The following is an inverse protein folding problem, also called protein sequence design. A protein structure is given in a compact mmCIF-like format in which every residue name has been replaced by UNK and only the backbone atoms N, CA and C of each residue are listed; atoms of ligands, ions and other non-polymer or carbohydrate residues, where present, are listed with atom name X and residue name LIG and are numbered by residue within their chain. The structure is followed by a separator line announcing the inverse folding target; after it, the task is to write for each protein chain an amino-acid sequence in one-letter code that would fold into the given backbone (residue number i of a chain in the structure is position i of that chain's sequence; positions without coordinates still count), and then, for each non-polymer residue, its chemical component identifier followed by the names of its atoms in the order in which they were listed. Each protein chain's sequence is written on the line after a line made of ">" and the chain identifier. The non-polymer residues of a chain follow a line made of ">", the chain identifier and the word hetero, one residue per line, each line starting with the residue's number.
data_IF_310208441569
#
_entry.id   IF_310208441569
#
_cell.length_a   1.000
_cell.length_b   1.000
_cell.length_c   1.000
_cell.angle_alpha   90.00
_cell.angle_beta   90.00
_cell.angle_gamma   90.00
#
_symmetry.space_group_name_H-M   'P 1'
#
loop_
_entity.id
_entity.type
_entity.pdbx_description
1 polymer ?
#
# COMPACT_ATOMS: atom_id res chain seq x y z
N UNK A 1 -27.87 -45.52 -34.74
CA UNK A 1 -26.48 -45.57 -33.82
C UNK A 1 -25.96 -44.68 -34.97
N UNK A 2 -25.85 -43.57 -34.86
CA UNK A 2 -25.34 -42.55 -35.78
C UNK A 2 -24.58 -41.80 -34.74
N UNK A 3 -23.25 -41.80 -35.14
CA UNK A 3 -22.22 -40.69 -34.97
C UNK A 3 -21.83 -39.89 -35.69
N UNK A 4 -21.95 -38.15 -35.00
CA UNK A 4 -21.89 -37.33 -36.18
C UNK A 4 -20.25 -37.03 -36.20
N UNK A 5 -19.83 -36.91 -37.20
CA UNK A 5 -18.56 -36.73 -37.54
C UNK A 5 -18.71 -35.02 -37.30
N UNK A 6 -17.75 -34.81 -36.84
CA UNK A 6 -17.17 -33.04 -37.05
C UNK A 6 -16.03 -32.43 -37.45
N UNK A 7 -16.06 -32.08 -38.79
CA UNK A 7 -15.39 -32.22 -39.51
C UNK A 7 -14.44 -30.31 -39.47
N UNK A 8 -13.27 -30.66 -39.61
CA UNK A 8 -12.29 -29.63 -39.33
C UNK A 8 -12.14 -28.34 -40.15
N UNK A 9 -12.54 -27.15 -39.60
CA UNK A 9 -12.51 -26.06 -39.60
C UNK A 9 -11.18 -25.38 -39.07
N UNK A 10 -10.08 -25.46 -39.47
CA UNK A 10 -9.11 -24.55 -39.43
C UNK A 10 -8.88 -23.04 -39.77
N UNK A 11 -9.21 -21.95 -39.49
CA UNK A 11 -8.31 -20.76 -39.81
C UNK A 11 -8.64 -19.89 -38.90
N UNK A 12 -7.82 -19.07 -38.50
CA UNK A 12 -7.51 -17.98 -37.99
C UNK A 12 -8.35 -17.63 -36.51
N UNK A 13 -7.46 -17.69 -35.43
CA UNK A 13 -7.29 -16.40 -34.52
C UNK A 13 -6.40 -16.98 -33.82
N UNK A 14 -4.87 -16.99 -33.69
CA UNK A 14 -3.98 -16.76 -32.95
C UNK A 14 -4.43 -15.01 -31.73
N UNK A 15 -4.48 -14.93 -31.12
CA UNK A 15 -4.14 -14.20 -29.64
C UNK A 15 -5.52 -13.60 -28.96
N UNK A 16 -5.85 -14.91 -28.14
CA UNK A 16 -7.38 -15.21 -26.87
C UNK A 16 -7.39 -16.28 -26.12
N UNK A 17 -6.11 -17.35 -26.28
CA UNK A 17 -6.88 -18.38 -25.76
C UNK A 17 -5.91 -18.94 -24.47
N UNK A 18 -5.52 -18.16 -24.03
CA UNK A 18 -4.78 -18.52 -22.70
C UNK A 18 -5.82 -18.53 -21.38
N UNK A 19 -6.90 -17.32 -21.12
CA UNK A 19 -7.07 -17.43 -20.14
C UNK A 19 -8.29 -18.41 -19.59
N UNK A 20 -8.71 -18.66 -20.94
CA UNK A 20 -10.84 -19.66 -20.86
C UNK A 20 -9.81 -21.27 -19.84
N UNK A 21 -8.90 -21.74 -20.39
CA UNK A 21 -8.64 -22.73 -19.51
C UNK A 21 -8.41 -22.83 -18.10
N UNK A 22 -7.22 -21.74 -17.37
CA UNK A 22 -7.20 -21.52 -16.37
C UNK A 22 -8.59 -21.22 -15.35
N UNK A 23 -9.67 -20.72 -16.55
CA UNK A 23 -10.53 -20.09 -15.04
C UNK A 23 -11.98 -21.24 -15.52
N UNK A 24 -11.74 -22.38 -16.34
CA UNK A 24 -12.52 -23.36 -16.34
C UNK A 24 -11.98 -24.27 -15.29
N UNK A 25 -10.73 -24.38 -15.51
CA UNK A 25 -10.02 -25.28 -14.29
C UNK A 25 -10.28 -25.16 -12.76
N UNK A 26 -10.35 -23.56 -12.95
CA UNK A 26 -10.05 -22.89 -11.51
C UNK A 26 -12.02 -23.15 -10.70
N UNK A 27 -12.70 -23.06 -11.75
CA UNK A 27 -14.43 -23.25 -11.06
C UNK A 27 -14.32 -25.09 -11.21
N UNK A 28 -14.25 -25.67 -12.09
CA UNK A 28 -13.96 -27.30 -11.57
C UNK A 28 -13.09 -27.51 -9.98
N UNK A 29 -12.18 -26.81 -10.09
CA UNK A 29 -11.39 -27.37 -8.44
C UNK A 29 -12.53 -27.03 -7.38
N UNK A 30 -13.02 -25.47 -7.62
CA UNK A 30 -14.13 -24.57 -6.92
C UNK A 30 -15.67 -25.88 -6.18
N UNK A 31 -16.04 -26.37 -7.09
CA UNK A 31 -16.57 -27.15 -7.41
C UNK A 31 -16.31 -28.66 -6.36
N UNK A 32 -15.30 -29.11 -6.30
CA UNK A 32 -14.28 -30.54 -6.16
C UNK A 32 -14.93 -30.26 -4.52
N UNK A 33 -14.03 -29.35 -4.10
CA UNK A 33 -13.87 -28.58 -2.62
C UNK A 33 -15.03 -28.32 -2.03
N UNK A 34 -16.21 -27.84 -2.27
CA UNK A 34 -17.51 -28.17 -1.85
C UNK A 34 -17.58 -28.75 -0.11
N UNK A 35 -16.82 -29.91 -0.65
CA UNK A 35 -17.20 -31.16 0.44
C UNK A 35 -16.25 -31.10 1.34
N UNK A 36 -14.65 -29.88 1.59
CA UNK A 36 -13.79 -30.40 1.92
C UNK A 36 -13.09 -28.96 2.21
N UNK A 37 -12.00 -28.72 3.23
CA UNK A 37 -11.04 -27.82 3.67
C UNK A 37 -10.86 -27.08 2.31
N UNK A 38 -11.72 -25.77 2.16
CA UNK A 38 -11.23 -24.93 0.91
C UNK A 38 -9.37 -24.62 0.38
N UNK A 39 -9.17 -25.08 -0.59
CA UNK A 39 -8.01 -24.25 -1.07
C UNK A 39 -7.73 -23.15 -1.14
N UNK A 40 -6.57 -22.37 -0.30
CA UNK A 40 -6.30 -20.97 -0.63
C UNK A 40 -6.15 -20.79 -2.21
N UNK A 41 -6.06 -19.59 -2.49
CA UNK A 41 -5.59 -19.06 -3.72
C UNK A 41 -4.53 -19.73 -4.48
N UNK A 42 -3.31 -20.02 -3.65
CA UNK A 42 -2.05 -20.14 -4.47
C UNK A 42 -2.31 -21.67 -4.22
N UNK A 43 -2.72 -22.50 -3.60
CA UNK A 43 -2.88 -23.97 -3.30
C UNK A 43 -3.20 -24.16 -4.78
N UNK A 44 -4.51 -23.59 -5.36
CA UNK A 44 -5.34 -23.31 -6.35
C UNK A 44 -4.42 -23.76 -7.89
N UNK A 45 -3.52 -21.94 -7.60
CA UNK A 45 -2.92 -22.25 -8.74
C UNK A 45 -1.71 -22.92 -8.54
N UNK A 46 -0.88 -23.70 -7.52
CA UNK A 46 -0.43 -24.62 -7.84
C UNK A 46 -0.52 -25.66 -8.29
N UNK A 47 -1.85 -26.25 -8.61
CA UNK A 47 -3.06 -27.58 -8.25
C UNK A 47 -2.67 -27.42 -10.17
N UNK A 48 -3.35 -25.87 -10.47
CA UNK A 48 -3.69 -25.40 -11.96
C UNK A 48 -2.55 -25.33 -12.89
N UNK A 49 -1.27 -25.07 -12.22
CA UNK A 49 0.27 -24.96 -12.77
C UNK A 49 1.07 -25.53 -12.32
N UNK A 50 0.70 -27.25 -11.86
CA UNK A 50 1.35 -28.11 -11.43
C UNK A 50 2.59 -28.66 -12.86
N UNK A 51 4.19 -28.66 -12.17
CA UNK A 51 4.78 -28.85 -12.91
C UNK A 51 6.20 -29.13 -12.10
N UNK A 52 7.50 -29.05 -12.98
CA UNK A 52 8.55 -29.24 -12.24
C UNK A 52 9.18 -27.89 -11.76
N UNK A 53 9.14 -26.51 -11.94
CA UNK A 53 8.79 -25.29 -11.75
C UNK A 53 8.00 -25.18 -10.35
N UNK A 54 6.93 -25.14 -10.59
CA UNK A 54 6.31 -24.89 -8.76
C UNK A 54 6.52 -26.15 -7.89
N UNK A 55 6.91 -27.66 -7.82
CA UNK A 55 7.92 -28.42 -6.94
C UNK A 55 8.97 -27.51 -6.45
N UNK A 56 9.67 -27.19 -7.33
CA UNK A 56 11.06 -26.41 -6.69
C UNK A 56 10.85 -25.22 -5.84
N UNK A 57 9.23 -24.29 -6.49
CA UNK A 57 9.69 -23.22 -5.86
C UNK A 57 8.68 -23.48 -4.58
N UNK A 58 7.75 -24.51 -4.25
CA UNK A 58 7.44 -25.02 -3.01
C UNK A 58 8.32 -25.30 -1.98
N UNK A 59 9.35 -26.30 -2.70
CA UNK A 59 10.94 -27.32 -2.20
C UNK A 59 10.87 -25.55 -1.41
N UNK A 60 11.61 -24.45 -1.78
CA UNK A 60 12.13 -23.29 -1.64
C UNK A 60 11.44 -22.53 -0.80
N UNK A 61 10.32 -22.16 -1.04
CA UNK A 61 10.05 -20.72 -0.40
C UNK A 61 8.45 -21.43 0.97
N UNK A 62 7.86 -22.42 0.83
CA UNK A 62 6.91 -23.44 1.50
C UNK A 62 7.81 -24.15 2.88
N UNK A 63 8.59 -24.09 2.95
CA UNK A 63 9.42 -25.08 3.49
C UNK A 63 10.33 -24.39 4.60
N UNK A 64 9.17 -24.82 5.98
CA UNK A 64 9.65 -24.35 7.12
C UNK A 64 10.79 -24.31 7.83
N UNK A 65 11.73 -25.30 7.60
CA UNK A 65 12.93 -26.02 7.70
C UNK A 65 13.68 -24.73 7.07
N UNK A 66 13.71 -24.22 5.93
CA UNK A 66 14.41 -23.00 5.13
C UNK A 66 15.00 -22.13 6.19
N UNK A 67 17.00 -22.04 6.58
CA UNK A 67 17.09 -21.17 6.79
C UNK A 67 16.47 -19.87 6.77
N UNK A 68 16.69 -19.25 5.70
CA UNK A 68 16.09 -18.10 5.46
C UNK A 68 14.46 -17.72 6.08
N UNK A 69 13.68 -18.30 6.12
CA UNK A 69 12.15 -18.40 6.53
C UNK A 69 12.52 -16.86 7.88
N UNK A 70 13.18 -17.76 8.76
CA UNK A 70 13.17 -16.29 9.73
C UNK A 70 14.06 -15.39 9.29
N UNK A 71 14.15 -14.82 8.36
CA UNK A 71 14.80 -13.67 7.73
C UNK A 71 14.06 -12.83 6.84
N UNK A 72 13.45 -13.81 5.99
CA UNK A 72 12.20 -13.56 5.06
C UNK A 72 10.92 -12.95 5.95
N UNK A 73 10.66 -13.71 7.19
CA UNK A 73 9.65 -13.44 8.15
C UNK A 73 9.57 -11.95 9.03
N UNK A 74 10.40 -11.13 8.53
CA UNK A 74 11.16 -10.02 8.94
C UNK A 74 10.02 -9.28 8.37
N UNK A 75 10.18 -9.34 6.85
CA UNK A 75 9.57 -9.03 6.07
C UNK A 75 8.04 -9.01 5.01
N UNK A 76 7.42 -10.67 5.51
CA UNK A 76 6.83 -10.71 4.74
C UNK A 76 5.52 -11.32 5.71
N UNK A 77 4.49 -11.01 6.14
CA UNK A 77 3.42 -11.35 6.85
C UNK A 77 2.90 -12.84 6.05
N UNK A 78 2.55 -13.90 6.95
CA UNK A 78 2.15 -15.27 7.30
C UNK A 78 3.05 -16.46 7.77
N UNK A 79 2.73 -17.58 6.75
CA UNK A 79 3.55 -18.51 7.44
C UNK A 79 4.03 -19.33 6.29
N UNK A 80 5.44 -19.89 6.07
CA UNK A 80 5.54 -20.44 4.81
C UNK A 80 4.92 -22.14 4.53
N UNK A 81 4.36 -22.59 5.33
CA UNK A 81 3.21 -23.82 5.70
C UNK A 81 2.05 -23.47 4.93
N UNK A 82 1.82 -22.37 4.73
CA UNK A 82 0.26 -22.22 4.39
C UNK A 82 1.23 -21.51 2.78
N UNK A 83 1.75 -21.32 2.22
CA UNK A 83 2.54 -20.92 1.12
C UNK A 83 2.80 -19.24 0.66
N UNK A 84 2.91 -18.52 1.79
CA UNK A 84 2.31 -17.07 1.84
C UNK A 84 3.57 -16.25 1.51
N UNK A 85 4.65 -17.15 1.49
CA UNK A 85 5.90 -16.64 1.23
C UNK A 85 5.99 -17.00 -0.37
N UNK A 86 5.42 -18.01 -0.84
CA UNK A 86 5.78 -18.27 -2.19
C UNK A 86 4.34 -17.25 -3.29
N UNK A 87 3.36 -17.48 -3.01
CA UNK A 87 2.54 -16.60 -2.73
C UNK A 87 3.41 -14.92 -3.04
N UNK A 88 3.59 -14.31 -1.95
CA UNK A 88 4.44 -13.22 -2.26
C UNK A 88 5.73 -13.00 -2.75
N UNK A 89 6.17 -13.92 -3.24
CA UNK A 89 7.47 -14.56 -4.05
C UNK A 89 6.90 -14.07 -5.63
N UNK A 90 6.12 -14.87 -5.84
CA UNK A 90 5.14 -15.14 -7.26
C UNK A 90 4.52 -13.33 -7.65
N UNK A 91 4.06 -13.13 -6.38
CA UNK A 91 3.36 -12.02 -6.75
C UNK A 91 3.91 -10.19 -7.63
N UNK A 92 5.49 -10.39 -6.59
CA UNK A 92 7.07 -9.46 -6.74
C UNK A 92 7.53 -9.34 -7.92
N UNK A 93 7.53 -11.16 -8.48
CA UNK A 93 8.39 -11.47 -10.20
C UNK A 93 7.48 -10.68 -11.12
N UNK A 94 6.32 -11.62 -10.73
CA UNK A 94 5.27 -11.07 -11.79
C UNK A 94 4.36 -9.90 -11.96
N UNK A 95 5.09 -9.31 -10.97
CA UNK A 95 4.36 -7.75 -11.60
C UNK A 95 2.26 -8.02 -10.98
N UNK A 96 2.16 -8.96 -10.55
CA UNK A 96 0.88 -9.36 -10.05
C UNK A 96 0.18 -10.06 -11.15
N UNK A 97 0.96 -10.48 -12.28
CA UNK A 97 0.35 -11.41 -13.10
C UNK A 97 0.75 -13.10 -12.93
N UNK A 98 0.77 -12.83 -11.66
CA UNK A 98 0.89 -14.50 -11.63
C UNK A 98 0.95 -15.61 -12.05
N UNK A 99 -0.42 -15.56 -12.82
CA UNK A 99 -1.32 -16.83 -13.69
C UNK A 99 -0.25 -17.12 -14.98
N UNK A 100 -0.18 -15.56 -15.54
CA UNK A 100 0.80 -15.85 -16.63
C UNK A 100 2.17 -16.00 -16.16
N UNK A 101 3.18 -15.33 -15.41
CA UNK A 101 4.44 -16.07 -14.92
C UNK A 101 4.37 -17.55 -14.54
N UNK A 102 3.19 -18.02 -14.12
CA UNK A 102 3.38 -19.35 -13.38
C UNK A 102 2.78 -20.55 -14.88
N UNK A 103 2.39 -19.71 -15.58
CA UNK A 103 1.99 -20.34 -16.97
C UNK A 103 3.00 -20.67 -18.05
N UNK A 104 4.09 -19.70 -18.10
CA UNK A 104 5.20 -19.13 -18.72
C UNK A 104 6.57 -20.37 -18.15
N UNK A 105 6.60 -20.22 -17.15
CA UNK A 105 7.51 -21.28 -16.51
C UNK A 105 7.34 -23.05 -15.53
N UNK A 106 6.05 -23.21 -16.31
CA UNK A 106 5.62 -24.28 -15.46
C UNK A 106 6.24 -25.47 -15.64
N UNK A 107 7.19 -25.37 -17.10
CA UNK A 107 8.19 -26.88 -17.26
C UNK A 107 9.22 -26.51 -17.39
N UNK A 108 9.60 -25.38 -16.32
CA UNK A 108 11.36 -25.00 -16.04
C UNK A 108 11.70 -25.63 -15.31
N UNK A 109 13.05 -26.32 -15.44
CA UNK A 109 13.50 -27.33 -14.22
C UNK A 109 14.32 -26.34 -13.39
N UNK A 110 14.32 -24.88 -12.68
CA UNK A 110 15.50 -24.12 -11.91
C UNK A 110 13.74 -22.77 -11.62
N UNK A 111 14.24 -22.31 -10.81
CA UNK A 111 13.11 -21.54 -10.49
C UNK A 111 14.39 -19.58 -9.90
N UNK A 112 15.77 -20.06 -10.67
CA UNK A 112 16.32 -18.96 -10.48
C UNK A 112 15.92 -17.66 -10.54
N UNK A 113 15.14 -17.48 -11.81
CA UNK A 113 14.58 -16.14 -12.01
C UNK A 113 13.80 -14.96 -10.59
N UNK A 114 12.91 -15.97 -10.33
CA UNK A 114 12.23 -15.64 -8.97
C UNK A 114 12.45 -16.05 -7.89
N UNK A 115 14.07 -16.71 -7.61
CA UNK A 115 14.57 -17.05 -6.37
C UNK A 115 15.68 -15.60 -6.38
N UNK A 116 16.84 -14.95 -7.85
CA UNK A 116 16.76 -13.90 -7.67
C UNK A 116 16.37 -12.42 -7.15
N UNK A 117 15.48 -12.51 -7.76
CA UNK A 117 14.46 -11.29 -7.62
C UNK A 117 14.16 -10.95 -6.38
N UNK A 118 13.57 -12.36 -5.87
CA UNK A 118 12.89 -11.98 -4.45
C UNK A 118 14.04 -11.92 -3.53
N UNK A 119 15.30 -11.99 -3.71
CA UNK A 119 16.46 -12.20 -2.59
C UNK A 119 16.82 -10.77 -2.60
N UNK A 120 17.38 -9.79 -4.26
CA UNK A 120 17.55 -9.04 -4.65
C UNK A 120 16.53 -7.18 -4.11
N UNK A 121 15.30 -7.90 -3.54
CA UNK A 121 14.33 -7.45 -2.79
C UNK A 121 14.41 -7.57 -1.81
N UNK A 122 14.64 -8.52 -1.08
CA UNK A 122 15.00 -8.43 0.70
C UNK A 122 16.41 -8.47 1.05
N UNK A 123 16.99 -8.31 -0.04
CA UNK A 123 18.56 -8.15 0.25
C UNK A 123 18.68 -6.44 0.01
N UNK A 124 17.96 -5.64 -0.65
CA UNK A 124 17.83 -4.24 -0.99
C UNK A 124 17.16 -3.67 0.40
N UNK A 125 15.92 -3.92 0.95
CA UNK A 125 14.97 -3.89 2.39
C UNK A 125 16.31 -3.67 3.34
N UNK A 126 16.85 -5.07 3.32
CA UNK A 126 18.39 -4.83 4.46
C UNK A 126 19.08 -4.03 4.76
N UNK A 127 19.51 -3.56 3.33
CA UNK A 127 20.48 -2.20 2.98
C UNK A 127 20.14 -1.31 3.30
N UNK A 128 19.27 -0.67 3.19
CA UNK A 128 17.98 0.63 3.02
C UNK A 128 17.89 0.73 4.65
N UNK A 129 17.27 -0.26 5.12
CA UNK A 129 16.65 -0.64 6.59
C UNK A 129 17.69 -1.39 7.32
N UNK A 130 18.61 -0.65 8.34
CA UNK A 130 19.41 -1.69 8.90
C UNK A 130 18.88 -2.45 10.16
N UNK A 131 17.90 -1.17 10.74
CA UNK A 131 17.34 -1.79 11.54
C UNK A 131 15.77 -2.33 11.40
N UNK A 132 15.78 -3.91 11.98
CA UNK A 132 14.63 -4.09 11.65
C UNK A 132 13.79 -3.99 12.47
N UNK A 133 12.09 -3.31 12.06
CA UNK A 133 11.22 -3.17 12.84
C UNK A 133 10.06 -4.35 12.57
N UNK A 134 8.89 -4.71 13.36
CA UNK A 134 7.90 -5.18 13.37
C UNK A 134 6.57 -4.50 12.27
N UNK A 135 6.84 -3.26 12.02
CA UNK A 135 5.83 -2.26 10.92
C UNK A 135 6.63 -2.78 9.53
N UNK A 136 7.71 -3.46 9.33
CA UNK A 136 8.15 -3.68 8.02
C UNK A 136 7.28 -5.10 7.40
N UNK A 137 6.85 -5.88 8.71
CA UNK A 137 6.25 -7.17 8.25
C UNK A 137 4.89 -6.86 7.18
N UNK A 138 5.30 -7.58 6.56
CA UNK A 138 3.78 -7.43 5.23
C UNK A 138 3.45 -6.08 4.42
N UNK A 139 4.71 -5.14 4.38
CA UNK A 139 4.50 -4.11 3.43
C UNK A 139 4.87 -4.52 2.20
N UNK A 140 4.40 -3.80 0.95
CA UNK A 140 4.52 -3.91 -0.59
C UNK A 140 5.89 -3.73 -0.52
N UNK A 141 6.71 -4.53 -0.67
CA UNK A 141 8.29 -4.76 -0.81
C UNK A 141 8.90 -4.33 -2.09
N UNK A 142 7.99 -5.36 -2.72
CA UNK A 142 8.11 -5.87 -4.48
C UNK A 142 7.83 -4.40 -4.95
N UNK A 143 6.99 -3.88 -4.70
CA UNK A 143 6.30 -2.82 -5.31
C UNK A 143 7.21 -1.14 -4.85
N UNK A 144 7.72 -1.11 -3.83
CA UNK A 144 8.77 -0.20 -3.12
C UNK A 144 9.87 -0.75 -3.93
N UNK A 145 10.42 -1.83 -4.27
CA UNK A 145 11.57 -2.13 -4.89
C UNK A 145 11.49 -1.20 -6.38
N UNK A 146 10.19 -1.30 -6.90
CA UNK A 146 10.42 -1.12 -8.27
C UNK A 146 10.30 0.05 -8.27
N UNK A 147 10.02 0.77 -7.10
CA UNK A 147 9.95 2.08 -8.00
C UNK A 147 11.36 2.59 -7.21
N UNK A 148 11.65 2.19 -6.17
CA UNK A 148 12.73 3.08 -5.54
C UNK A 148 14.55 2.26 -5.25
N UNK A 149 14.64 1.20 -5.95
CA UNK A 149 15.79 0.60 -5.91
C UNK A 149 16.74 0.75 -6.61
N UNK A 150 16.59 2.11 -7.53
CA UNK A 150 17.95 2.84 -8.36
C UNK A 150 18.34 3.76 -7.45
N UNK A 151 17.69 4.35 -6.30
CA UNK A 151 17.92 5.52 -5.89
C UNK A 151 18.85 4.71 -4.80
N UNK A 152 19.92 6.28 -4.30
CA UNK A 152 20.80 6.08 -3.15
C UNK A 152 20.34 6.23 -2.09
N UNK A 153 20.77 5.39 -1.01
CA UNK A 153 20.50 5.98 0.41
C UNK A 153 21.47 5.47 1.44
N UNK A 154 21.29 6.60 2.32
CA UNK A 154 22.28 6.11 3.63
C UNK A 154 21.83 5.83 4.70
N UNK A 155 22.04 4.22 5.26
CA UNK A 155 21.20 3.53 5.52
C UNK A 155 21.38 3.89 7.35
N UNK A 156 22.33 4.75 7.59
CA UNK A 156 22.48 5.50 9.02
C UNK A 156 21.67 6.68 9.05
N UNK A 157 21.56 7.39 8.36
CA UNK A 157 20.75 8.65 7.93
C UNK A 157 18.81 7.77 8.24
N UNK A 158 18.79 7.37 7.20
CA UNK A 158 17.38 6.22 7.33
C UNK A 158 16.88 5.79 8.71
N UNK A 159 17.74 4.85 9.09
CA UNK A 159 17.80 4.43 10.53
C UNK A 159 17.16 5.62 11.40
N UNK A 160 18.00 6.56 11.92
CA UNK A 160 18.03 7.89 12.52
C UNK A 160 16.27 8.54 11.84
N UNK A 161 16.37 8.55 10.67
CA UNK A 161 14.95 8.93 10.86
C UNK A 161 13.63 8.50 10.94
N UNK A 162 13.94 7.15 10.76
CA UNK A 162 12.78 6.26 11.21
C UNK A 162 12.42 6.20 12.84
N UNK A 163 13.66 6.05 13.20
CA UNK A 163 13.69 6.55 15.16
C UNK A 163 12.62 7.74 15.15
N UNK A 164 12.93 8.87 14.33
CA UNK A 164 12.67 10.58 14.82
C UNK A 164 11.29 10.32 14.40
N UNK A 165 10.64 9.88 13.39
CA UNK A 165 9.27 9.73 12.81
C UNK A 165 8.61 8.67 13.28
N UNK A 166 9.27 7.51 14.27
CA UNK A 166 8.39 6.85 15.03
C UNK A 166 8.08 7.51 16.50
N UNK A 167 8.86 7.84 16.65
CA UNK A 167 8.31 8.58 18.08
C UNK A 167 7.74 9.67 18.14
N UNK A 168 7.14 10.69 16.80
CA UNK A 168 6.21 11.53 16.69
C UNK A 168 4.92 11.15 16.89
N UNK A 169 4.78 11.52 17.75
CA UNK A 169 2.86 11.25 17.81
C UNK A 169 2.21 11.59 16.96
N UNK A 170 2.40 12.65 15.96
CA UNK A 170 1.10 13.33 15.04
C UNK A 170 1.78 12.13 13.89
N UNK A 171 2.34 11.35 13.60
CA UNK A 171 2.54 9.83 12.98
C UNK A 171 1.78 9.18 13.29
N UNK A 172 0.66 8.39 12.49
CA UNK A 172 -0.32 7.81 12.94
C UNK A 172 -0.09 6.44 12.47
N UNK A 173 0.74 6.72 11.06
CA UNK A 173 0.83 5.51 9.90
C UNK A 173 2.49 4.89 10.14
N UNK A 174 2.51 4.12 11.30
CA UNK A 174 4.07 3.72 11.50
C UNK A 174 4.59 2.94 10.13
N UNK A 175 3.57 2.07 9.66
CA UNK A 175 3.58 1.27 7.94
C UNK A 175 4.39 2.61 6.91
N UNK A 176 3.60 3.62 7.00
CA UNK A 176 3.93 4.59 6.09
C UNK A 176 5.34 5.41 6.01
N UNK A 177 6.18 5.06 6.83
CA UNK A 177 7.06 5.67 7.23
C UNK A 177 8.05 5.30 6.12
N UNK A 178 8.34 4.00 6.25
CA UNK A 178 9.24 3.87 5.50
C UNK A 178 9.13 3.88 3.89
N UNK A 179 7.84 3.80 3.18
CA UNK A 179 8.02 4.78 2.07
C UNK A 179 7.72 6.09 1.66
N UNK A 180 7.29 6.71 2.89
CA UNK A 180 7.77 8.09 3.01
C UNK A 180 9.37 8.40 2.82
N UNK A 181 10.02 7.90 3.62
CA UNK A 181 11.41 7.92 3.11
C UNK A 181 12.22 7.53 2.19
N UNK A 182 11.57 6.31 1.32
CA UNK A 182 11.67 5.98 0.53
C UNK A 182 11.72 6.91 -0.75
N UNK A 183 10.56 7.76 -0.96
CA UNK A 183 9.78 8.66 -1.53
C UNK A 183 10.71 9.55 -1.09
N UNK A 184 11.82 10.32 -0.78
CA UNK A 184 12.17 11.33 -0.15
C UNK A 184 11.46 12.40 0.72
N UNK A 185 11.22 11.83 1.54
CA UNK A 185 10.22 12.57 2.59
C UNK A 185 9.03 13.45 1.84
N UNK A 186 8.35 13.41 0.66
CA UNK A 186 7.67 14.52 -0.08
C UNK A 186 6.31 13.96 0.55
N UNK A 187 5.36 13.01 0.63
CA UNK A 187 4.38 12.21 0.73
C UNK A 187 3.95 12.58 2.16
N UNK A 188 3.59 13.31 2.82
CA UNK A 188 2.99 13.55 4.20
C UNK A 188 1.83 12.74 4.28
N UNK A 189 1.49 12.42 3.32
CA UNK A 189 -0.03 11.43 3.27
C UNK A 189 0.12 10.13 3.87
N UNK A 190 1.60 9.65 3.51
CA UNK A 190 1.48 8.78 3.71
C UNK A 190 2.06 7.94 5.47
N UNK A 191 2.21 9.19 6.16
CA UNK A 191 2.08 9.43 7.56
C UNK A 191 1.09 9.54 8.54
N UNK A 192 -0.38 9.91 7.74
CA UNK A 192 -1.46 10.07 8.28
C UNK A 192 -1.54 10.87 8.99
N UNK A 193 -0.61 12.07 8.90
CA UNK A 193 -0.38 13.47 9.87
C UNK A 193 -2.24 14.38 9.60
N UNK A 194 -2.57 13.65 10.56
CA UNK A 194 -4.12 14.95 10.22
C UNK A 194 -3.65 15.99 10.89
N UNK A 195 -2.46 16.15 11.85
CA UNK A 195 -3.07 17.42 12.31
C UNK A 195 -1.78 18.51 11.67
N UNK A 196 -2.47 19.77 11.93
CA UNK A 196 -1.64 21.11 11.14
C UNK A 196 -0.76 21.17 12.46
N UNK A 197 0.81 21.80 12.15
CA UNK A 197 1.28 22.37 13.32
C UNK A 197 1.18 23.55 13.58
N UNK A 198 1.66 23.90 14.80
CA UNK A 198 1.56 25.43 15.96
C UNK A 198 2.02 26.26 14.66
N UNK A 199 2.92 26.42 13.80
CA UNK A 199 3.87 27.49 13.48
C UNK A 199 2.50 27.92 12.06
N UNK A 200 1.96 26.70 11.31
CA UNK A 200 1.27 26.80 10.08
C UNK A 200 -0.10 27.14 10.97
N UNK A 201 -0.38 26.96 11.99
CA UNK A 201 -1.52 27.66 12.26
C UNK A 201 -1.79 29.06 12.74
N UNK A 202 -0.72 29.78 13.34
CA UNK A 202 -0.52 31.00 13.68
C UNK A 202 -0.32 31.66 12.27
N UNK A 203 0.50 30.98 11.22
CA UNK A 203 0.78 31.77 10.15
C UNK A 203 -0.92 32.10 9.36
N UNK A 204 -1.65 30.87 9.38
CA UNK A 204 -3.29 30.93 8.66
C UNK A 204 -3.75 31.82 9.77
N UNK A 205 -3.89 31.69 10.45
CA UNK A 205 -4.35 33.14 11.67
C UNK A 205 -4.45 33.74 11.55
N UNK A 206 -3.31 35.01 11.62
CA UNK A 206 -2.85 35.82 11.06
C UNK A 206 -2.88 36.34 9.89
N UNK A 207 -2.91 35.38 8.65
CA UNK A 207 -3.42 35.27 7.15
C UNK A 207 -4.88 35.89 7.88
N UNK A 208 -5.65 35.79 8.19
CA UNK A 208 -7.41 34.95 7.93
C UNK A 208 -7.70 36.32 8.81
N UNK A 209 -7.47 36.54 10.01
CA UNK A 209 -7.40 38.13 10.97
C UNK A 209 -7.12 39.49 10.02
N UNK A 210 -5.90 39.24 9.59
CA UNK A 210 -5.26 40.11 8.56
C UNK A 210 -6.35 40.41 7.58
N UNK A 211 -6.75 39.80 6.65
CA UNK A 211 -7.98 39.52 5.76
C UNK A 211 -8.90 40.49 5.84
N UNK A 212 -9.93 40.02 6.83
CA UNK A 212 -10.36 40.93 7.28
C UNK A 212 -10.59 42.11 8.55
N UNK A 213 -9.70 42.99 8.39
CA UNK A 213 -9.13 43.89 9.30
C UNK A 213 -9.42 45.34 8.56
N UNK A 214 -10.44 46.02 9.20
CA UNK A 214 -10.99 47.20 8.77
C UNK A 214 -12.73 46.36 7.71
N UNK A 215 -12.79 45.33 7.73
CA UNK A 215 -14.29 44.95 7.22
C UNK A 215 -15.07 44.63 7.74
N UNK A 216 -15.25 45.10 8.67
CA UNK A 216 -16.19 44.43 9.77
C UNK A 216 -17.17 42.69 9.87
N UNK A 217 -15.71 41.95 8.99
CA UNK A 217 -16.18 41.00 9.00
C UNK A 217 -15.19 39.75 9.85
N UNK A 218 -16.10 38.37 10.60
CA UNK A 218 -15.42 37.47 11.05
C UNK A 218 -14.44 36.88 10.55
N UNK A 219 -13.41 36.57 11.30
CA UNK A 219 -11.62 36.10 11.32
C UNK A 219 -11.92 34.42 11.01
N UNK A 220 -13.31 33.86 11.38
CA UNK A 220 -13.79 32.77 11.11
C UNK A 220 -14.43 32.98 9.75
N UNK A 221 -14.36 31.98 8.42
CA UNK A 221 -15.07 32.07 7.62
C UNK A 221 -16.40 31.66 7.23
N UNK A 222 -16.32 30.52 8.11
CA UNK A 222 -17.92 30.92 8.25
C UNK A 222 -18.65 31.04 8.96
N UNK A 223 -18.43 32.15 10.05
CA UNK A 223 -19.54 33.25 10.26
C UNK A 223 -18.94 34.26 9.70
N UNK A 224 -17.91 34.42 9.04
CA UNK A 224 -17.82 35.83 7.60
C UNK A 224 -19.60 35.97 7.00
N UNK A 225 -19.60 34.76 6.29
CA UNK A 225 -20.99 34.25 5.73
C UNK A 225 -22.16 34.24 6.39
N UNK A 226 -22.43 33.89 7.36
CA UNK A 226 -23.32 33.43 8.55
C UNK A 226 -24.09 35.06 8.72
N UNK A 227 -25.57 34.82 8.96
CA UNK A 227 -26.33 35.87 9.52
C UNK A 227 -26.38 36.01 10.93
N UNK A 228 -25.72 35.42 11.52
CA UNK A 228 -26.02 35.34 12.99
C UNK A 228 -24.51 36.88 13.47
N UNK A 229 -24.92 37.10 15.06
CA UNK A 229 -24.27 38.11 15.76
C UNK A 229 -22.62 37.72 16.01
N UNK A 230 -22.18 36.49 15.20
CA UNK A 230 -20.92 36.46 15.20
C UNK A 230 -20.02 36.57 14.02
N UNK A 231 -21.07 37.51 13.07
CA UNK A 231 -20.77 38.14 11.53
C UNK A 231 -19.45 38.65 11.72
N UNK A 232 -19.67 39.61 12.91
CA UNK A 232 -18.26 40.82 12.79
C UNK A 232 -17.35 40.04 13.90
N UNK A 233 -17.64 39.55 14.28
CA UNK A 233 -16.62 38.66 15.57
C UNK A 233 -15.04 38.30 15.25
N UNK A 234 -14.25 38.46 15.98
CA UNK A 234 -12.46 38.35 15.81
C UNK A 234 -12.71 37.40 16.68
N UNK A 235 -12.58 36.27 16.64
CA UNK A 235 -12.36 35.28 17.56
C UNK A 235 -10.10 35.55 18.04
N UNK A 236 -10.06 35.06 18.87
CA UNK A 236 -8.59 34.88 19.35
C UNK A 236 -8.09 33.52 19.05
N UNK A 237 -6.79 33.41 18.96
CA UNK A 237 -6.33 32.55 18.69
C UNK A 237 -6.51 31.03 19.20
N UNK A 238 -6.70 31.38 20.85
CA UNK A 238 -7.24 30.27 21.16
C UNK A 238 -8.45 29.46 21.30
N UNK A 239 -9.62 30.28 20.84
CA UNK A 239 -10.34 30.27 20.26
C UNK A 239 -11.04 29.28 19.06
N UNK A 240 -10.01 29.51 18.22
CA UNK A 240 -10.27 28.87 17.45
C UNK A 240 -9.36 27.54 16.95
N UNK A 241 -10.18 26.82 16.24
CA UNK A 241 -9.33 25.11 15.53
C UNK A 241 -8.84 25.58 14.26
N UNK A 242 -7.98 24.93 14.11
CA UNK A 242 -7.09 24.46 12.44
C UNK A 242 -8.24 23.20 11.75
N UNK A 243 -8.45 23.29 10.64
CA UNK A 243 -9.24 22.45 9.98
C UNK A 243 -8.98 22.41 8.45
N UNK A 244 -9.13 21.44 7.77
CA UNK A 244 -8.93 21.06 6.76
C UNK A 244 -9.90 21.74 5.46
N UNK A 245 -9.44 22.30 4.36
CA UNK A 245 -10.24 23.23 4.10
C UNK A 245 -11.09 22.15 3.16
N UNK A 246 -10.40 21.12 2.11
CA UNK A 246 -10.67 20.09 1.82
C UNK A 246 -10.38 19.11 2.92
N UNK A 247 -11.28 18.35 3.03
CA UNK A 247 -11.64 17.18 4.24
C UNK A 247 -10.45 16.10 3.87
N UNK A 248 -9.89 15.83 4.90
CA UNK A 248 -8.81 14.86 4.74
C UNK A 248 -9.51 13.66 4.37
N UNK A 249 -10.87 12.76 4.65
CA UNK A 249 -11.52 11.93 4.30
C UNK A 249 -11.39 11.80 2.40
N UNK A 250 -11.36 13.11 2.23
CA UNK A 250 -11.56 13.54 0.66
C UNK A 250 -10.36 13.40 0.25
N UNK A 251 -9.23 13.16 0.75
CA UNK A 251 -7.90 13.39 -0.09
C UNK A 251 -6.83 14.86 0.42
N UNK A 252 -7.78 15.65 1.14
CA UNK A 252 -6.94 16.51 1.29
C UNK A 252 -5.63 16.52 2.19
N UNK A 253 -4.95 17.16 1.93
CA UNK A 253 -3.67 16.93 3.04
C UNK A 253 -3.52 17.82 3.76
N UNK A 254 -2.44 17.93 4.95
CA UNK A 254 -2.12 19.01 6.03
C UNK A 254 -0.80 19.91 5.55
N UNK A 255 -1.51 20.60 3.88
CA UNK A 255 -0.01 22.00 3.65
C UNK A 255 -0.98 22.76 4.33
N UNK A 256 -0.30 23.73 4.74
CA UNK A 256 -0.93 25.24 4.76
C UNK A 256 -1.84 25.81 3.73
N UNK A 257 -1.69 25.66 2.50
CA UNK A 257 -2.70 25.95 1.44
C UNK A 257 -4.06 25.08 1.81
N UNK A 258 -4.40 23.66 2.26
CA UNK A 258 -5.43 22.98 2.74
C UNK A 258 -5.63 23.42 3.89
N UNK A 259 -5.29 24.29 5.03
CA UNK A 259 -5.21 24.70 6.16
C UNK A 259 -6.53 26.01 6.56
N UNK A 260 -7.20 26.30 7.11
CA UNK A 260 -7.89 27.24 7.62
C UNK A 260 -8.40 27.17 9.29
N UNK A 261 -8.66 28.07 9.56
CA UNK A 261 -8.69 28.38 11.15
C UNK A 261 -10.08 28.33 11.39
N UNK A 262 -11.06 28.33 12.24
CA UNK A 262 -12.90 27.88 12.07
C UNK A 262 -12.61 28.35 13.92
N UNK A 263 -13.83 28.62 14.24
CA UNK A 263 -14.23 28.61 15.96
C UNK A 263 -14.36 27.61 16.65
N UNK A 264 -14.58 27.46 17.50
CA UNK A 264 -14.53 26.33 17.87
C UNK A 264 -16.05 25.27 17.75
N UNK A 265 -17.10 26.17 17.46
CA UNK A 265 -18.74 26.04 17.16
C UNK A 265 -18.23 25.50 15.62
N UNK A 266 -18.04 25.75 15.20
CA UNK A 266 -18.30 25.85 13.18
C UNK A 266 -17.04 24.36 13.19
N UNK A 267 -16.11 24.71 13.35
CA UNK A 267 -15.34 23.04 13.33
C UNK A 267 -15.72 22.35 13.97
N UNK A 268 -16.47 21.93 15.34
CA UNK A 268 -17.61 20.37 15.06
C UNK A 268 -18.66 20.20 14.40
N UNK A 269 -19.38 21.65 14.06
CA UNK A 269 -20.00 21.61 12.97
C UNK A 269 -20.03 20.78 11.61
N UNK A 270 -18.99 21.00 11.39
CA UNK A 270 -18.15 20.83 9.58
C UNK A 270 -17.72 19.23 10.04
N UNK A 271 -17.44 19.09 10.89
CA UNK A 271 -16.90 17.16 11.20
C UNK A 271 -16.25 17.19 10.10
N UNK A 272 -16.08 15.96 9.13
CA UNK A 272 -15.52 15.21 8.50
C UNK A 272 -15.91 15.92 6.95
N UNK A 273 -16.67 16.54 6.68
CA UNK A 273 -17.68 16.87 5.44
C UNK A 273 -16.80 17.81 4.44
#
# INVERSE_FOLDING_TARGET
>A
RIIPQVESQNHRMANGFSDCRGFRVKQWFETINIAGVPLNDQELLNAIYSGPFVTLAKAEFSNSQNANIQKWGAYIKGSANRQDFLERALEWVSKADVGGYMSAHRNDNDINGLQTYFHSVIDWVSTVFVDVLPEMRGLEWGRLYEEYHGKSYDPKKMSGDVKTLAADDSVKSRKGIFEFLLGASVDKKLLDIRVFENPVKRVIYAKQTQSVEGKGESNCPLCAVGTNANKNRIYKFDEMDADHVSAWSKGGGSSAENCQMLCATHNRAKGNR
#
